data_IF_026902957823
#
_entry.id   IF_026902957823
#
_cell.length_a   1.000
_cell.length_b   1.000
_cell.length_c   1.000
_cell.angle_alpha   90.00
_cell.angle_beta   90.00
_cell.angle_gamma   90.00
#
_symmetry.space_group_name_H-M   'P 1'
#
loop_
_entity.id
_entity.type
_entity.pdbx_description
1 polymer ?
#
# COMPACT_ATOMS: atom_id res chain seq x y z
N UNK A 1 -13.04 -13.82 2.40
CA UNK A 1 -13.65 -12.99 1.82
C UNK A 1 -13.14 -11.29 1.46
N UNK A 2 -13.38 -10.17 0.80
CA UNK A 2 -13.15 -8.88 0.79
C UNK A 2 -11.91 -8.51 0.16
N UNK A 3 -11.99 -8.92 -1.17
CA UNK A 3 -10.76 -8.33 -2.11
C UNK A 3 -9.61 -8.62 -1.91
N UNK A 4 -9.18 -9.35 -0.84
CA UNK A 4 -7.47 -9.35 -0.44
C UNK A 4 -7.45 -10.74 0.37
N UNK A 5 -7.37 -11.60 -1.04
CA UNK A 5 -7.35 -12.86 -0.19
C UNK A 5 -5.51 -13.08 0.37
N UNK A 6 -5.10 -13.77 1.22
CA UNK A 6 -4.21 -13.60 1.79
C UNK A 6 -3.55 -14.92 1.60
N UNK A 7 -3.71 -15.66 0.73
CA UNK A 7 -3.06 -16.63 0.07
C UNK A 7 -3.21 -17.56 -1.01
N UNK A 8 -4.01 -16.44 -2.27
CA UNK A 8 -3.01 -16.34 -3.68
C UNK A 8 -1.92 -16.89 -3.49
N UNK A 9 -1.74 -17.72 -4.91
CA UNK A 9 -0.55 -18.46 -5.22
C UNK A 9 -0.53 -18.06 -7.31
N UNK A 10 -1.59 -17.70 -8.09
CA UNK A 10 -1.97 -17.38 -9.14
C UNK A 10 -3.02 -15.85 -9.15
N UNK A 11 -2.63 -15.62 -9.96
CA UNK A 11 -3.68 -14.51 -10.48
C UNK A 11 -4.80 -14.50 -10.69
N UNK A 12 -5.20 -16.01 -11.09
CA UNK A 12 -6.35 -16.45 -11.76
C UNK A 12 -7.44 -16.51 -9.90
N UNK A 13 -6.65 -16.62 -8.79
CA UNK A 13 -7.66 -17.00 -7.65
C UNK A 13 -7.56 -15.27 -6.73
N UNK A 14 -7.11 -14.31 -7.50
CA UNK A 14 -7.35 -12.85 -7.05
C UNK A 14 -8.65 -12.24 -7.53
N UNK A 15 -9.55 -13.16 -8.29
CA UNK A 15 -10.85 -12.84 -8.98
C UNK A 15 -10.88 -12.37 -10.39
N UNK A 16 -11.80 -11.17 -10.75
CA UNK A 16 -12.19 -11.05 -12.34
C UNK A 16 -11.18 -10.10 -12.59
N UNK A 17 -10.45 -10.99 -13.83
CA UNK A 17 -9.50 -10.03 -14.46
C UNK A 17 -9.99 -9.48 -15.64
N UNK A 18 -9.82 -7.78 -16.05
CA UNK A 18 -10.63 -7.14 -16.99
C UNK A 18 -9.25 -7.09 -18.02
N UNK A 19 -8.68 -7.33 -19.12
CA UNK A 19 -8.19 -7.07 -19.79
C UNK A 19 -8.32 -6.09 -20.93
N UNK A 20 -8.29 -4.73 -20.39
CA UNK A 20 -8.84 -3.76 -21.65
C UNK A 20 -10.09 -3.44 -22.11
N UNK A 21 -10.92 -3.98 -21.27
CA UNK A 21 -12.74 -4.24 -21.13
C UNK A 21 -13.49 -2.91 -21.74
N UNK A 22 -13.60 -2.27 -23.14
CA UNK A 22 -14.70 -1.51 -23.15
C UNK A 22 -16.13 -1.25 -22.38
N UNK A 23 -16.10 -0.57 -21.35
CA UNK A 23 -17.26 -0.05 -20.61
C UNK A 23 -17.98 0.78 -21.15
N UNK A 24 -17.70 2.29 -22.26
CA UNK A 24 -18.44 2.66 -22.34
C UNK A 24 -18.26 3.29 -23.96
N UNK A 25 -19.21 3.35 -24.82
CA UNK A 25 -19.13 3.66 -26.01
C UNK A 25 -20.59 4.63 -26.77
N UNK A 26 -20.09 5.72 -27.24
CA UNK A 26 -20.73 7.06 -27.86
C UNK A 26 -21.48 7.17 -26.54
N UNK A 27 -21.04 7.45 -25.66
CA UNK A 27 -21.60 8.05 -24.19
C UNK A 27 -22.81 7.28 -23.51
N UNK A 28 -22.45 5.94 -24.28
CA UNK A 28 -23.78 4.98 -23.68
C UNK A 28 -22.74 4.00 -22.46
N UNK A 29 -23.07 3.71 -21.47
CA UNK A 29 -22.37 2.45 -20.70
C UNK A 29 -23.02 1.10 -21.08
N UNK A 30 -22.30 0.20 -20.88
CA UNK A 30 -22.52 -1.21 -21.68
C UNK A 30 -22.47 -2.15 -20.65
N UNK A 31 -23.83 -1.58 -20.20
CA UNK A 31 -23.94 -2.55 -18.72
C UNK A 31 -23.78 -3.81 -18.44
N UNK A 32 -24.78 -4.52 -19.95
CA UNK A 32 -24.74 -6.01 -20.04
C UNK A 32 -23.77 -6.63 -20.31
N UNK A 33 -22.58 -6.08 -21.22
CA UNK A 33 -21.33 -6.76 -21.40
C UNK A 33 -20.30 -6.50 -19.99
N UNK A 34 -20.46 -5.07 -19.41
CA UNK A 34 -19.79 -5.25 -18.30
C UNK A 34 -19.72 -5.95 -17.14
N UNK A 35 -21.20 -6.43 -17.14
CA UNK A 35 -21.81 -7.32 -16.01
C UNK A 35 -21.65 -8.84 -16.45
N UNK A 36 -21.70 -9.02 -17.35
CA UNK A 36 -21.37 -10.10 -18.12
C UNK A 36 -19.63 -10.74 -17.87
N UNK A 37 -18.85 -9.54 -17.92
CA UNK A 37 -17.30 -9.74 -17.31
C UNK A 37 -17.02 -10.23 -16.15
N UNK A 38 -17.98 -9.32 -15.66
CA UNK A 38 -18.22 -9.16 -13.78
C UNK A 38 -18.20 -10.62 -13.27
N UNK A 39 -19.64 -11.42 -14.02
CA UNK A 39 -19.57 -12.82 -14.15
C UNK A 39 -18.66 -14.11 -14.75
N UNK A 40 -17.73 -13.87 -14.89
CA UNK A 40 -16.73 -14.75 -16.16
C UNK A 40 -15.54 -15.51 -14.67
N UNK A 41 -15.00 -16.48 -15.45
CA UNK A 41 -14.01 -17.03 -13.95
C UNK A 41 -14.37 -18.23 -13.23
N UNK A 42 -13.32 -18.15 -12.95
CA UNK A 42 -13.56 -19.32 -11.67
C UNK A 42 -14.38 -18.79 -10.47
N UNK A 43 -13.80 -17.63 -9.96
CA UNK A 43 -14.13 -16.09 -9.03
C UNK A 43 -14.68 -15.50 -9.29
N UNK A 44 -16.00 -15.22 -9.75
CA UNK A 44 -16.63 -14.58 -10.56
C UNK A 44 -17.40 -12.89 -9.63
N UNK A 45 -17.57 -12.15 -9.44
CA UNK A 45 -17.87 -11.26 -8.99
C UNK A 45 -19.13 -11.37 -7.61
N UNK A 46 -18.86 -11.36 -6.46
CA UNK A 46 -19.77 -11.48 -5.24
C UNK A 46 -20.91 -10.34 -5.68
N UNK A 47 -20.92 -9.04 -5.64
CA UNK A 47 -21.79 -8.20 -5.55
C UNK A 47 -21.52 -7.14 -6.67
N UNK A 48 -21.76 -8.03 -7.95
CA UNK A 48 -21.47 -7.29 -9.69
C UNK A 48 -22.49 -5.79 -9.24
N UNK A 49 -23.46 -5.67 -8.90
CA UNK A 49 -24.42 -4.07 -8.32
C UNK A 49 -23.21 -3.01 -7.98
N UNK A 50 -22.68 -3.41 -7.24
CA UNK A 50 -21.87 -2.80 -6.66
C UNK A 50 -20.89 -2.09 -7.00
N UNK A 51 -20.04 -3.44 -7.83
CA UNK A 51 -19.42 -3.38 -8.90
C UNK A 51 -19.24 -2.73 -9.71
N UNK A 52 -20.76 -2.10 -10.53
CA UNK A 52 -21.37 -1.77 -11.69
C UNK A 52 -21.50 0.25 -11.25
N UNK A 53 -21.89 -0.21 -9.78
CA UNK A 53 -22.07 1.40 -9.45
C UNK A 53 -20.93 2.45 -9.10
N UNK A 54 -19.87 1.77 -8.55
CA UNK A 54 -18.01 2.27 -8.76
C UNK A 54 -17.62 2.54 -9.94
N UNK A 55 -18.14 1.43 -11.02
CA UNK A 55 -17.65 1.56 -11.87
C UNK A 55 -18.09 3.02 -13.15
N UNK A 56 -19.52 2.95 -12.42
CA UNK A 56 -20.01 4.24 -13.40
C UNK A 56 -19.86 5.53 -12.50
N UNK A 57 -19.31 5.08 -11.10
CA UNK A 57 -18.74 6.65 -10.38
C UNK A 57 -17.45 6.98 -10.99
N UNK A 58 -16.92 6.11 -11.73
CA UNK A 58 -15.10 6.22 -11.97
C UNK A 58 -15.68 6.88 -13.35
N UNK A 59 -16.55 6.75 -14.48
CA UNK A 59 -16.77 7.06 -15.23
C UNK A 59 -17.22 8.36 -15.69
N UNK A 60 -18.13 8.64 -14.18
CA UNK A 60 -18.80 9.87 -14.22
C UNK A 60 -17.36 11.01 -14.09
N UNK A 61 -16.80 10.38 -12.82
CA UNK A 61 -15.14 11.15 -12.59
C UNK A 61 -14.25 11.83 -13.70
N UNK A 62 -14.41 10.79 -14.56
CA UNK A 62 -12.87 10.80 -16.20
C UNK A 62 -14.13 11.71 -16.75
N UNK A 63 -15.21 11.34 -17.19
CA UNK A 63 -16.17 13.12 -17.81
C UNK A 63 -15.87 14.06 -17.62
N UNK A 64 -16.39 14.17 -16.10
CA UNK A 64 -15.95 15.44 -15.20
C UNK A 64 -14.62 15.97 -16.04
N UNK A 65 -13.33 15.19 -15.93
CA UNK A 65 -12.00 15.62 -15.98
C UNK A 65 -11.83 16.13 -17.41
N UNK A 66 -12.21 15.52 -18.26
CA UNK A 66 -12.89 15.51 -19.54
C UNK A 66 -13.06 16.82 -20.60
N UNK A 67 -14.23 16.70 -19.30
CA UNK A 67 -15.11 18.01 -19.71
C UNK A 67 -14.12 19.64 -19.09
N UNK A 68 -13.57 19.50 -17.94
CA UNK A 68 -13.07 20.55 -17.96
C UNK A 68 -11.81 20.86 -18.49
N UNK A 69 -11.10 20.05 -19.30
CA UNK A 69 -9.86 20.08 -20.05
C UNK A 69 -10.29 20.46 -21.58
N UNK A 70 -11.56 20.07 -22.19
CA UNK A 70 -12.33 20.77 -23.17
C UNK A 70 -12.74 22.33 -23.08
N UNK A 71 -13.38 22.79 -21.47
CA UNK A 71 -13.20 24.14 -21.39
C UNK A 71 -12.06 24.95 -21.42
N UNK A 72 -10.96 24.21 -21.11
CA UNK A 72 -10.08 25.29 -20.94
C UNK A 72 -9.03 25.01 -22.46
N UNK A 73 -9.75 24.08 -23.29
CA UNK A 73 -9.09 24.28 -24.62
C UNK A 73 -9.99 25.38 -25.54
N UNK A 74 -11.32 25.15 -25.24
CA UNK A 74 -12.23 26.37 -25.43
C UNK A 74 -11.66 27.98 -25.14
N UNK A 75 -11.50 28.16 -24.14
CA UNK A 75 -11.34 29.17 -23.15
C UNK A 75 -9.85 29.45 -24.02
N UNK A 76 -8.70 28.67 -23.77
CA UNK A 76 -6.96 29.12 -23.98
C UNK A 76 -6.35 28.92 -24.91
N UNK A 77 -7.57 27.76 -25.86
CA UNK A 77 -6.84 27.00 -27.17
C UNK A 77 -5.98 25.92 -26.83
N UNK A 78 -6.09 24.67 -27.64
CA UNK A 78 -5.46 23.78 -27.51
C UNK A 78 -3.66 23.85 -27.60
N UNK A 79 -3.11 24.84 -27.88
CA UNK A 79 -1.93 24.73 -28.17
C UNK A 79 -1.46 25.55 -26.89
N UNK A 80 -1.84 26.42 -26.19
CA UNK A 80 -1.85 26.37 -24.46
C UNK A 80 -1.31 25.61 -24.08
N UNK A 81 -3.13 24.87 -23.82
CA UNK A 81 -3.03 23.72 -22.66
C UNK A 81 -2.40 22.35 -22.90
N UNK A 82 -2.01 22.53 -24.17
CA UNK A 82 -0.88 21.06 -23.91
C UNK A 82 0.35 21.92 -23.75
N UNK A 83 1.06 22.99 -23.77
CA UNK A 83 2.25 23.50 -23.48
C UNK A 83 2.28 23.82 -22.38
N UNK A 84 1.36 23.60 -21.26
CA UNK A 84 1.42 23.99 -20.25
C UNK A 84 1.42 22.93 -19.49
N UNK A 85 0.48 21.21 -19.88
CA UNK A 85 0.60 19.93 -19.72
C UNK A 85 2.16 19.68 -19.56
N UNK A 86 3.23 19.88 -20.74
CA UNK A 86 4.04 19.67 -20.68
C UNK A 86 5.19 20.72 -19.79
N UNK A 87 5.00 22.18 -19.35
CA UNK A 87 5.70 22.48 -18.72
C UNK A 87 5.49 21.93 -17.46
N UNK A 88 4.24 21.32 -16.77
CA UNK A 88 3.64 20.81 -15.66
C UNK A 88 4.75 19.81 -15.20
N UNK A 89 4.73 18.91 -16.24
CA UNK A 89 5.67 18.03 -16.03
C UNK A 89 7.54 17.99 -16.10
N UNK A 90 7.52 19.20 -17.00
CA UNK A 90 9.12 19.32 -16.97
C UNK A 90 9.62 20.12 -15.86
N UNK A 91 8.34 21.04 -14.79
CA UNK A 91 8.60 20.93 -13.57
C UNK A 91 8.83 20.35 -12.24
N UNK A 92 8.36 19.33 -12.64
CA UNK A 92 8.35 17.99 -11.54
C UNK A 92 9.45 17.17 -12.04
N UNK A 93 10.03 17.25 -12.93
CA UNK A 93 11.88 16.51 -13.44
C UNK A 93 12.71 17.72 -12.65
N UNK A 94 12.37 18.66 -13.22
CA UNK A 94 13.70 19.65 -12.22
C UNK A 94 13.33 19.73 -11.00
N UNK A 95 12.74 19.47 -10.12
CA UNK A 95 12.53 19.87 -9.01
C UNK A 95 12.55 18.53 -8.35
N UNK A 96 12.82 17.42 -8.80
CA UNK A 96 12.97 16.05 -8.33
C UNK A 96 14.78 16.11 -8.47
N UNK A 97 15.45 16.61 -9.67
CA UNK A 97 16.60 16.82 -10.10
C UNK A 97 17.17 17.82 -8.92
N UNK A 98 16.65 18.48 -8.22
CA UNK A 98 17.23 19.81 -7.33
C UNK A 98 17.16 18.52 -6.39
N UNK A 99 16.14 17.78 -5.64
CA UNK A 99 16.27 16.61 -4.55
C UNK A 99 17.43 15.53 -4.45
N UNK A 100 17.74 15.30 -6.04
CA UNK A 100 18.96 14.35 -5.78
C UNK A 100 20.19 15.09 -6.12
N UNK A 101 20.22 16.04 -6.01
CA UNK A 101 21.87 17.01 -5.87
C UNK A 101 22.03 16.88 -4.21
N UNK A 102 20.79 16.36 -3.70
CA UNK A 102 21.48 16.49 -1.78
C UNK A 102 21.91 15.03 -1.31
N UNK A 103 21.52 14.21 -2.02
CA UNK A 103 21.85 12.45 -2.31
C UNK A 103 23.14 12.15 -2.13
N UNK A 104 23.07 11.16 -1.62
CA UNK A 104 24.12 9.94 -1.73
C UNK A 104 23.67 8.66 -2.27
N UNK A 105 25.46 8.02 -2.41
CA UNK A 105 24.63 6.35 -2.93
C UNK A 105 24.95 5.94 -1.34
N UNK A 106 23.99 4.97 -1.56
CA UNK A 106 23.25 4.04 -0.49
C UNK A 106 23.19 2.87 -0.72
N UNK A 107 22.64 1.48 -0.04
CA UNK A 107 22.02 0.44 -0.30
C UNK A 107 21.34 0.08 1.15
N UNK A 108 20.21 -0.82 0.65
CA UNK A 108 19.51 -1.30 1.88
C UNK A 108 18.85 -2.65 1.35
N UNK A 109 18.73 -3.41 2.33
CA UNK A 109 18.34 -4.72 2.50
C UNK A 109 17.38 -5.11 3.30
N UNK A 110 15.86 -5.68 2.72
CA UNK A 110 14.58 -5.74 3.68
C UNK A 110 14.04 -6.88 3.10
N UNK A 111 14.39 -7.86 4.30
CA UNK A 111 13.71 -9.23 4.29
C UNK A 111 12.02 -9.20 4.28
N UNK A 112 11.71 -10.15 4.05
CA UNK A 112 10.43 -10.36 4.11
C UNK A 112 9.82 -11.14 5.30
N UNK A 113 8.41 -10.85 5.78
CA UNK A 113 8.33 -12.31 6.64
C UNK A 113 7.94 -13.60 6.36
N UNK A 114 7.61 -13.77 4.45
CA UNK A 114 7.36 -15.14 3.89
C UNK A 114 9.22 -15.35 3.49
N UNK A 115 9.73 -16.12 2.29
CA UNK A 115 10.60 -16.24 1.43
C UNK A 115 10.86 -14.91 0.59
N UNK A 116 11.76 -14.27 0.79
CA UNK A 116 11.48 -12.73 -0.02
C UNK A 116 12.87 -12.04 0.95
N UNK A 117 13.52 -11.45 -0.22
CA UNK A 117 14.45 -9.73 0.29
C UNK A 117 14.43 -8.90 -0.66
N UNK A 118 14.20 -7.71 -0.26
CA UNK A 118 14.45 -6.53 -1.67
C UNK A 118 15.62 -6.10 -0.94
N UNK A 119 16.79 -6.13 -1.75
CA UNK A 119 17.85 -5.37 -2.13
C UNK A 119 17.37 -4.36 -3.27
N UNK A 120 18.05 -2.49 -2.48
CA UNK A 120 18.10 -1.68 -3.28
C UNK A 120 19.66 -1.10 -3.34
N UNK A 121 20.13 -0.86 -4.33
CA UNK A 121 21.32 0.18 -4.26
C UNK A 121 20.94 1.57 -4.88
N UNK A 122 20.98 2.07 -4.55
CA UNK A 122 20.98 3.98 -5.42
C UNK A 122 22.68 4.31 -5.68
N UNK A 123 22.85 4.68 -6.68
CA UNK A 123 23.98 5.35 -6.89
C UNK A 123 23.65 6.73 -7.96
N UNK A 124 24.29 7.78 -7.13
CA UNK A 124 23.63 9.33 -7.46
C UNK A 124 24.75 9.67 -8.64
N UNK A 125 24.00 9.90 -9.80
CA UNK A 125 24.99 11.16 -10.84
C UNK A 125 24.91 12.28 -10.40
N UNK A 126 25.54 13.14 -9.15
CA UNK A 126 25.34 14.89 -9.32
C UNK A 126 25.44 15.56 -10.47
N UNK A 127 26.22 15.03 -11.17
CA UNK A 127 26.82 16.13 -12.74
C UNK A 127 25.67 16.09 -13.70
N UNK A 128 24.94 14.61 -13.62
CA UNK A 128 24.01 14.56 -14.84
C UNK A 128 22.31 15.41 -13.75
N UNK A 129 22.31 15.19 -12.41
CA UNK A 129 21.49 15.37 -11.81
C UNK A 129 20.66 13.96 -11.82
N UNK A 130 20.87 12.67 -11.48
CA UNK A 130 19.88 11.57 -12.14
C UNK A 130 20.64 10.46 -10.92
N UNK A 131 19.74 9.64 -11.05
CA UNK A 131 19.61 8.63 -9.71
C UNK A 131 19.07 7.37 -10.46
N UNK A 132 20.11 6.30 -10.59
CA UNK A 132 20.13 4.68 -10.65
C UNK A 132 19.68 4.25 -9.13
N UNK A 133 17.96 3.26 -9.53
CA UNK A 133 17.78 2.54 -8.31
C UNK A 133 17.91 0.98 -8.83
N UNK A 134 18.70 0.84 -8.36
CA UNK A 134 18.61 -0.90 -8.82
C UNK A 134 18.45 -1.99 -8.29
N UNK A 135 17.30 -2.61 -8.21
CA UNK A 135 16.66 -3.72 -7.73
C UNK A 135 17.03 -5.14 -8.02
N UNK A 136 18.25 -5.37 -9.23
CA UNK A 136 17.83 -6.83 -9.70
C UNK A 136 18.63 -7.58 -8.62
N UNK A 137 19.18 -7.45 -7.99
CA UNK A 137 19.67 -8.19 -6.53
C UNK A 137 18.29 -8.93 -5.70
N UNK A 138 17.18 -8.12 -5.44
CA UNK A 138 16.26 -8.66 -5.21
C UNK A 138 15.90 -10.31 -5.69
N UNK A 139 15.30 -10.51 -4.68
CA UNK A 139 14.67 -12.18 -4.47
C UNK A 139 14.03 -12.59 -5.76
N UNK A 140 13.69 -14.20 -6.17
CA UNK A 140 13.37 -14.45 -7.52
C UNK A 140 11.78 -14.32 -7.31
N UNK A 141 10.85 -14.21 -7.91
CA UNK A 141 9.70 -14.68 -8.13
C UNK A 141 9.26 -15.34 -7.10
N UNK A 142 8.65 -14.98 -6.06
CA UNK A 142 7.91 -16.06 -5.28
C UNK A 142 6.41 -16.58 -5.42
N UNK A 143 6.40 -17.87 -4.43
CA UNK A 143 5.25 -18.57 -4.88
C UNK A 143 3.90 -18.18 -4.11
N UNK A 144 3.95 -17.22 -3.42
CA UNK A 144 2.91 -16.06 -2.57
C UNK A 144 2.33 -15.22 -3.51
N UNK A 145 1.46 -14.35 -2.85
CA UNK A 145 0.94 -13.16 -3.70
C UNK A 145 1.56 -12.29 -3.44
N UNK A 146 3.22 -11.81 -2.57
CA UNK A 146 3.91 -10.79 -1.95
C UNK A 146 4.87 -10.27 -3.65
N UNK A 147 4.69 -10.67 -4.60
CA UNK A 147 4.92 -10.32 -5.97
C UNK A 147 4.57 -9.10 -6.11
N UNK A 148 5.15 -8.09 -6.47
CA UNK A 148 5.08 -6.47 -7.34
C UNK A 148 5.09 -6.61 -8.37
N UNK A 149 4.30 -6.10 -9.57
CA UNK A 149 4.78 -5.80 -10.79
C UNK A 149 5.22 -4.30 -11.16
N UNK A 150 6.42 -4.64 -11.97
CA UNK A 150 7.29 -3.57 -11.86
C UNK A 150 6.86 -2.20 -12.19
N UNK A 151 5.62 -1.75 -12.12
CA UNK A 151 4.80 -0.62 -12.03
C UNK A 151 4.74 -0.21 -10.54
N UNK A 152 4.71 -1.24 -9.62
CA UNK A 152 4.25 -0.43 -8.13
C UNK A 152 5.66 -0.40 -7.93
N UNK A 153 7.13 -1.15 -7.88
CA UNK A 153 8.33 -0.58 -7.92
C UNK A 153 8.48 0.93 -8.42
N UNK A 154 8.18 1.30 -9.97
CA UNK A 154 8.02 2.66 -10.02
C UNK A 154 7.05 3.68 -9.43
N UNK A 155 6.13 3.08 -8.86
CA UNK A 155 5.06 3.98 -8.14
C UNK A 155 5.44 4.26 -6.74
N UNK A 156 6.28 3.20 -6.22
CA UNK A 156 7.00 3.44 -5.16
C UNK A 156 8.46 4.66 -4.88
N UNK A 157 8.87 4.25 -5.71
CA UNK A 157 10.51 5.14 -6.89
C UNK A 157 9.80 6.79 -6.71
N UNK A 158 8.09 6.47 -7.66
CA UNK A 158 7.53 7.88 -8.10
C UNK A 158 7.25 8.65 -5.98
N UNK A 159 6.50 8.58 -5.19
CA UNK A 159 6.35 8.05 -4.27
C UNK A 159 7.75 9.22 -3.20
N UNK A 160 8.46 8.10 -3.06
CA UNK A 160 9.77 8.39 -2.49
C UNK A 160 10.67 9.50 -2.69
N UNK A 161 11.09 9.73 -3.93
CA UNK A 161 11.43 11.10 -4.88
C UNK A 161 10.37 12.26 -4.57
N UNK A 162 8.96 12.25 -4.63
CA UNK A 162 8.15 13.22 -4.18
C UNK A 162 8.25 13.76 -2.82
N UNK A 163 8.40 12.84 -1.73
CA UNK A 163 8.37 13.18 -0.66
C UNK A 163 9.88 13.89 -0.09
N UNK A 164 10.91 13.43 -0.94
CA UNK A 164 11.78 14.69 -0.42
C UNK A 164 11.97 15.98 -1.61
N UNK A 165 11.59 16.48 -2.41
CA UNK A 165 11.21 17.52 -2.74
C UNK A 165 10.01 18.65 -1.91
N UNK A 166 10.62 19.68 -0.56
CA UNK A 166 10.45 20.53 -0.08
C UNK A 166 9.96 21.71 -1.05
N UNK A 167 8.60 21.21 -1.87
CA UNK A 167 8.12 22.12 -2.63
C UNK A 167 6.82 21.65 -2.90
N UNK A 168 5.87 22.91 -3.67
CA UNK A 168 4.81 22.81 -3.88
C UNK A 168 4.31 22.38 -5.10
N UNK A 169 4.88 21.02 -5.40
CA UNK A 169 5.08 20.57 -7.13
C UNK A 169 4.19 19.49 -7.37
N UNK A 170 2.70 19.42 -8.50
CA UNK A 170 2.08 18.51 -8.65
C UNK A 170 2.79 16.73 -8.64
N UNK A 171 1.86 15.91 -8.14
CA UNK A 171 2.37 14.69 -8.63
C UNK A 171 2.22 13.98 -10.27
N UNK A 172 3.22 13.78 -10.37
CA UNK A 172 3.25 13.22 -12.14
C UNK A 172 4.26 12.65 -12.23
N UNK A 173 4.19 11.87 -13.44
CA UNK A 173 5.23 11.25 -14.46
C UNK A 173 6.60 11.89 -14.64
N UNK A 174 6.71 13.51 -14.80
CA UNK A 174 8.12 14.08 -14.86
C UNK A 174 9.17 13.94 -13.69
N UNK A 175 8.43 13.74 -12.51
CA UNK A 175 9.22 13.18 -11.39
C UNK A 175 9.74 11.82 -11.49
N UNK A 176 9.27 11.06 -12.40
CA UNK A 176 10.32 10.30 -12.58
C UNK A 176 11.16 10.15 -13.75
N UNK A 177 11.29 10.95 -14.92
CA UNK A 177 12.54 11.55 -15.85
C UNK A 177 13.91 11.54 -15.24
N UNK A 178 14.26 11.81 -14.49
CA UNK A 178 15.61 11.72 -14.00
C UNK A 178 15.91 10.24 -12.68
N UNK A 179 15.30 9.63 -13.08
CA UNK A 179 15.07 8.10 -11.84
C UNK A 179 15.31 6.75 -13.46
N UNK A 180 16.41 6.30 -12.87
CA UNK A 180 16.37 4.82 -13.93
C UNK A 180 16.09 4.05 -12.76
N UNK A 181 15.67 3.23 -13.44
CA UNK A 181 14.50 2.20 -12.10
C UNK A 181 14.97 0.80 -12.86
N UNK A 182 15.59 -0.08 -11.78
CA UNK A 182 16.34 -1.26 -12.55
C UNK A 182 15.79 -2.64 -11.99
N UNK A 183 14.77 -3.47 -12.15
CA UNK A 183 14.05 -4.38 -11.77
C UNK A 183 14.91 -5.93 -12.89
N UNK A 184 14.71 -6.85 -12.22
CA UNK A 184 15.02 -8.18 -12.78
C UNK A 184 13.90 -9.14 -13.15
N UNK A 185 13.39 -9.17 -14.55
CA UNK A 185 12.52 -10.18 -15.15
C UNK A 185 12.53 -11.75 -14.45
N UNK A 186 11.42 -11.88 -14.02
CA UNK A 186 11.20 -13.12 -13.50
C UNK A 186 11.44 -12.94 -11.74
N UNK A 187 12.09 -12.02 -11.37
CA UNK A 187 12.25 -11.29 -9.84
C UNK A 187 10.68 -11.13 -9.47
N UNK A 188 10.74 -11.20 -8.20
CA UNK A 188 9.54 -10.80 -7.15
C UNK A 188 9.02 -9.31 -7.19
N UNK A 189 10.37 -8.30 -7.62
CA UNK A 189 9.44 -7.12 -8.36
C UNK A 189 9.39 -6.62 -9.99
N UNK A 190 9.20 -8.08 -10.44
CA UNK A 190 9.09 -7.73 -11.93
C UNK A 190 8.49 -9.15 -12.67
N UNK A 191 7.61 -10.13 -11.66
CA UNK A 191 7.21 -11.48 -11.86
C UNK A 191 6.40 -11.41 -13.28
N UNK A 192 6.31 -12.87 -13.43
CA UNK A 192 5.29 -13.07 -14.77
C UNK A 192 4.17 -13.78 -14.27
N UNK A 193 3.34 -13.22 -14.89
CA UNK A 193 1.89 -14.39 -14.73
C UNK A 193 2.60 -15.55 -15.25
N UNK A 194 1.65 -16.69 -14.67
CA UNK A 194 0.54 -16.07 -13.94
C UNK A 194 0.84 -15.73 -12.22
N UNK A 195 2.17 -15.26 -11.97
CA UNK A 195 2.25 -15.19 -10.42
C UNK A 195 0.98 -14.40 -9.94
N UNK A 196 0.67 -14.57 -8.76
CA UNK A 196 -0.22 -13.91 -7.83
C UNK A 196 0.63 -12.16 -7.84
N UNK A 197 -0.12 -11.36 -7.55
CA UNK A 197 0.31 -10.30 -7.22
C UNK A 197 -0.50 -9.10 -6.58
N UNK A 198 -1.46 -9.96 -5.72
CA UNK A 198 -2.70 -8.76 -5.02
C UNK A 198 -1.56 -8.12 -3.98
N UNK A 199 -0.99 -8.84 -2.62
CA UNK A 199 -0.05 -7.86 -2.24
C UNK A 199 1.29 -7.18 -2.33
N UNK A 200 1.66 -7.18 -3.83
CA UNK A 200 2.64 -6.33 -4.27
C UNK A 200 2.20 -5.24 -4.06
N UNK A 201 0.82 -4.49 -4.26
CA UNK A 201 0.60 -2.98 -4.30
C UNK A 201 0.17 -2.97 -2.85
N UNK A 202 0.08 -3.59 -1.72
CA UNK A 202 -0.60 -3.17 -0.13
C UNK A 202 0.32 -3.72 0.84
N UNK A 203 1.53 -4.49 0.29
CA UNK A 203 2.34 -4.88 1.31
C UNK A 203 3.83 -4.85 1.16
N UNK A 204 4.15 -5.30 -0.12
CA UNK A 204 5.46 -5.08 -0.79
C UNK A 204 5.92 -4.25 -1.14
N UNK A 205 4.97 -3.44 -1.71
CA UNK A 205 5.52 -1.63 -1.96
C UNK A 205 5.71 -0.81 -0.72
N UNK A 206 5.12 -1.27 0.34
CA UNK A 206 5.57 -1.03 1.55
C UNK A 206 6.93 -1.04 1.91
N UNK A 207 7.58 -2.16 1.68
CA UNK A 207 8.92 -2.64 1.86
C UNK A 207 9.65 -2.08 0.90
N UNK A 208 9.24 -1.94 -0.40
CA UNK A 208 10.01 -0.70 -1.36
C UNK A 208 10.71 0.53 -1.11
N UNK A 209 9.32 0.77 -0.55
CA UNK A 209 9.68 2.22 -0.01
C UNK A 209 10.27 2.87 1.69
N UNK A 210 10.11 1.54 2.27
CA UNK A 210 11.50 1.20 3.33
C UNK A 210 12.52 1.25 2.92
N UNK A 211 12.88 0.15 2.18
CA UNK A 211 14.52 -0.06 1.40
C UNK A 211 14.76 1.30 0.76
N UNK A 212 14.06 2.03 -0.07
CA UNK A 212 14.52 3.25 -0.74
C UNK A 212 14.78 4.31 0.70
N UNK A 213 13.63 4.57 1.41
CA UNK A 213 14.48 5.51 2.81
C UNK A 213 15.36 4.87 3.22
N UNK A 214 15.54 3.49 3.63
CA UNK A 214 16.58 3.20 4.37
C UNK A 214 18.09 3.04 3.52
N UNK A 215 18.12 3.07 2.26
CA UNK A 215 19.13 3.46 1.38
C UNK A 215 20.04 4.25 1.71
N UNK A 216 18.85 5.71 1.12
CA UNK A 216 19.04 7.29 1.66
C UNK A 216 19.25 7.76 2.85
N UNK A 217 19.48 6.85 3.66
CA UNK A 217 19.51 7.44 4.89
C UNK A 217 18.36 8.46 5.79
N UNK A 218 16.92 8.24 5.12
CA UNK A 218 16.61 9.79 5.56
C UNK A 218 15.34 9.33 6.48
N UNK A 219 14.66 8.41 6.28
CA UNK A 219 13.83 8.17 7.55
C UNK A 219 13.94 6.31 7.77
N UNK A 220 13.60 5.92 9.14
CA UNK A 220 13.45 4.90 9.70
C UNK A 220 12.25 4.06 9.03
N UNK A 221 12.27 2.61 9.41
CA UNK A 221 11.23 2.11 8.79
C UNK A 221 10.14 2.27 9.48
N UNK A 222 8.40 2.53 8.33
CA UNK A 222 7.40 2.52 9.23
C UNK A 222 6.96 1.35 9.72
N UNK A 223 5.32 1.18 9.57
CA UNK A 223 4.61 0.09 9.92
C UNK A 223 5.39 -1.17 9.14
N UNK A 224 5.15 -0.87 7.66
CA UNK A 224 6.11 -2.15 6.61
C UNK A 224 4.48 -2.91 6.24
N UNK A 225 3.43 -2.43 6.42
CA UNK A 225 2.00 -3.30 5.69
C UNK A 225 0.63 -2.05 5.91
N UNK A 226 -0.08 -2.44 5.20
CA UNK A 226 -1.46 -1.90 5.12
C UNK A 226 -1.79 -2.84 5.84
N UNK A 227 -1.86 -3.33 6.96
CA UNK A 227 -2.94 -4.57 7.63
C UNK A 227 -3.95 -4.66 7.19
N UNK A 228 -4.15 -4.86 6.25
CA UNK A 228 -5.44 -5.46 5.04
C UNK A 228 -6.15 -6.40 5.98
N UNK A 229 -7.49 -5.99 6.52
CA UNK A 229 -8.63 -6.45 7.54
C UNK A 229 -9.67 -6.43 6.84
N UNK A 230 -10.36 -7.84 6.68
CA UNK A 230 -11.44 -8.27 5.75
C UNK A 230 -12.32 -9.33 6.21
N UNK A 231 -13.43 -8.92 6.64
CA UNK A 231 -14.19 -9.81 6.74
C UNK A 231 -15.68 -9.66 5.99
N UNK A 232 -16.35 -11.08 6.44
CA UNK A 232 -17.68 -11.04 5.27
C UNK A 232 -17.95 -12.42 6.01
N UNK A 233 -19.69 -12.02 4.93
CA UNK A 233 -20.44 -13.96 5.21
C UNK A 233 -20.89 -13.90 3.35
N UNK A 234 -21.93 -14.48 3.27
CA UNK A 234 -22.24 -14.45 1.27
C UNK A 234 -22.13 -13.03 1.06
N UNK A 235 -23.38 -12.19 2.29
CA UNK A 235 -24.35 -11.19 1.78
C UNK A 235 -23.23 -9.66 2.51
N UNK A 236 -22.17 -9.76 2.81
CA UNK A 236 -21.59 -8.83 3.47
C UNK A 236 -19.90 -8.92 3.44
N UNK A 237 -19.66 -7.65 2.81
CA UNK A 237 -18.07 -7.74 2.63
C UNK A 237 -17.51 -6.55 3.47
N UNK A 238 -16.41 -6.82 4.01
CA UNK A 238 -16.06 -5.32 4.17
C UNK A 238 -14.41 -5.26 4.72
N UNK A 239 -13.49 -4.64 4.65
CA UNK A 239 -12.38 -4.46 3.89
C UNK A 239 -11.84 -2.89 4.73
N UNK A 240 -10.67 -3.06 5.73
CA UNK A 240 -10.47 -2.20 6.39
C UNK A 240 -8.69 -1.99 6.29
N UNK A 241 -7.90 -1.09 6.18
CA UNK A 241 -6.50 -0.93 6.50
C UNK A 241 -6.41 -0.12 7.31
N UNK A 242 -5.51 -1.13 8.47
CA UNK A 242 -4.95 -0.59 10.01
C UNK A 242 -3.52 0.18 9.94
N UNK A 243 -4.09 1.19 10.48
CA UNK A 243 -2.54 2.43 11.11
C UNK A 243 -1.69 1.97 11.87
N UNK A 244 -0.80 2.08 12.08
CA UNK A 244 0.37 1.72 12.80
C UNK A 244 1.17 2.97 12.88
N UNK A 245 2.85 2.80 13.64
CA UNK A 245 4.02 3.78 13.69
C UNK A 245 4.49 3.98 12.25
N UNK A 246 4.60 5.67 12.41
CA UNK A 246 5.69 5.84 11.23
C UNK A 246 7.15 5.76 11.40
N UNK A 247 7.69 6.02 10.42
CA UNK A 247 9.77 6.14 11.17
C UNK A 247 10.01 6.87 11.12
N UNK A 248 10.77 7.35 11.92
CA UNK A 248 11.54 8.80 12.45
C UNK A 248 11.91 8.87 11.57
N UNK A 249 12.84 10.22 11.94
CA UNK A 249 13.78 10.55 11.15
C UNK A 249 15.00 11.43 11.78
N UNK A 250 15.92 12.21 10.50
CA UNK A 250 16.68 13.15 11.97
C UNK A 250 15.92 14.35 12.84
N UNK A 251 15.25 14.74 12.38
CA UNK A 251 14.61 16.52 12.25
C UNK A 251 13.27 15.96 13.34
N UNK A 252 12.19 15.02 13.11
CA UNK A 252 10.87 14.83 13.84
C UNK A 252 11.49 12.98 14.56
N UNK A 253 10.37 12.70 15.47
CA UNK A 253 9.72 11.65 16.15
C UNK A 253 8.98 11.18 15.11
N UNK A 254 9.01 10.37 14.81
CA UNK A 254 7.47 9.17 13.96
C UNK A 254 5.90 9.47 14.62
N UNK A 255 5.46 9.77 14.13
CA UNK A 255 3.82 9.68 14.50
C UNK A 255 3.08 8.11 14.49
N UNK A 256 2.33 8.23 15.78
CA UNK A 256 1.75 7.00 16.48
C UNK A 256 0.46 6.81 15.36
N UNK A 257 0.10 5.70 15.45
CA UNK A 257 -1.21 5.12 14.78
C UNK A 257 -1.86 6.16 13.64
N UNK A 258 -1.33 6.25 12.53
CA UNK A 258 -1.07 7.02 11.40
C UNK A 258 -0.88 6.05 10.05
N UNK A 259 -1.91 6.27 9.33
CA UNK A 259 -1.82 5.91 8.25
C UNK A 259 -0.51 5.82 7.26
N UNK A 260 0.79 5.17 6.63
CA UNK A 260 2.09 5.35 6.02
C UNK A 260 2.07 5.28 4.77
N UNK A 261 3.23 5.73 3.59
CA UNK A 261 3.32 5.62 2.51
C UNK A 261 2.35 5.03 1.72
N UNK A 262 2.23 3.81 1.63
CA UNK A 262 1.24 3.41 -0.01
C UNK A 262 -0.20 3.80 0.76
N UNK A 263 -0.33 3.82 1.55
CA UNK A 263 -1.50 3.60 2.15
C UNK A 263 -2.59 5.83 2.25
N UNK A 264 -3.61 5.56 1.31
CA UNK A 264 -4.21 6.75 1.27
C UNK A 264 -5.76 6.82 1.69
N UNK A 265 -6.22 5.53 2.92
CA UNK A 265 -7.87 5.61 3.06
C UNK A 265 -7.54 6.25 4.19
N UNK A 266 -8.77 6.96 4.65
CA UNK A 266 -9.53 7.34 5.53
C UNK A 266 -9.59 5.75 6.25
N UNK A 267 -9.48 5.82 7.66
CA UNK A 267 -10.63 4.79 8.58
C UNK A 267 -12.22 4.93 8.64
N UNK A 268 -13.02 3.77 8.52
CA UNK A 268 -14.34 3.94 8.54
C UNK A 268 -14.60 4.25 10.23
N UNK A 269 -15.65 5.10 10.30
CA UNK A 269 -16.24 5.59 11.93
C UNK A 269 -16.76 4.54 12.28
N UNK A 270 -16.34 4.49 13.59
CA UNK A 270 -17.01 3.20 14.14
C UNK A 270 -18.45 3.40 13.73
N UNK A 271 -19.46 3.86 14.48
CA UNK A 271 -20.77 4.05 14.30
C UNK A 271 -20.95 3.28 13.22
N UNK A 272 -20.60 4.12 12.18
CA UNK A 272 -21.02 3.33 10.58
C UNK A 272 -20.57 2.16 10.35
N UNK A 273 -19.98 1.37 11.09
CA UNK A 273 -19.31 0.38 10.49
C UNK A 273 -20.29 -0.90 11.58
N UNK A 274 -20.26 -0.33 12.77
CA UNK A 274 -21.15 -1.30 13.58
C UNK A 274 -23.05 -1.08 13.03
N UNK A 275 -23.02 0.04 12.65
CA UNK A 275 -24.44 0.18 11.88
C UNK A 275 -24.92 -0.56 10.19
N UNK A 276 -23.62 -1.08 9.52
CA UNK A 276 -24.03 -1.95 8.36
C UNK A 276 -23.02 -3.04 8.64
N UNK A 277 -22.59 -3.60 9.84
CA UNK A 277 -21.78 -4.91 9.81
C UNK A 277 -22.40 -5.29 11.22
N UNK A 278 -22.89 -6.93 11.53
CA UNK A 278 -22.52 -7.24 12.64
C UNK A 278 -21.56 -7.31 13.67
N UNK A 279 -20.98 -6.11 13.78
CA UNK A 279 -19.61 -6.15 14.53
C UNK A 279 -19.46 -5.07 15.49
N UNK A 280 -18.96 -5.04 16.84
CA UNK A 280 -19.05 -3.85 17.28
C UNK A 280 -17.03 -3.80 17.96
N UNK A 281 -16.74 -2.99 17.64
CA UNK A 281 -15.20 -1.71 17.92
C UNK A 281 -15.75 -1.89 19.46
N UNK A 282 -14.96 -2.65 19.92
CA UNK A 282 -14.69 -2.52 21.73
C UNK A 282 -13.11 -1.65 22.33
N UNK A 283 -12.52 -1.68 20.78
CA UNK A 283 -11.17 -1.03 21.61
C UNK A 283 -10.43 -0.37 19.86
N UNK A 284 -10.02 0.69 19.91
CA UNK A 284 -9.31 1.20 18.73
C UNK A 284 -8.66 2.56 19.81
N UNK A 285 -6.98 2.05 19.73
CA UNK A 285 -6.26 3.33 20.55
C UNK A 285 -4.68 2.68 20.17
N UNK A 286 -3.82 3.48 20.66
CA UNK A 286 -2.43 3.89 20.28
C UNK A 286 -1.68 2.67 20.79
N UNK A 287 -1.12 1.62 20.50
CA UNK A 287 -0.50 0.61 21.18
C UNK A 287 1.00 1.25 21.79
N UNK A 288 0.66 2.16 22.79
CA UNK A 288 2.26 2.54 23.79
C UNK A 288 3.82 2.31 24.09
N UNK A 289 4.78 2.51 23.58
CA UNK A 289 5.86 1.62 23.70
C UNK A 289 5.77 0.44 22.55
N UNK A 290 5.00 0.69 21.15
CA UNK A 290 5.63 -0.25 20.14
C UNK A 290 6.85 0.82 19.11
N UNK A 291 6.80 1.68 19.50
CA UNK A 291 8.14 2.47 18.65
C UNK A 291 8.92 2.32 19.15
N UNK A 292 9.91 2.41 18.35
CA UNK A 292 11.28 2.23 18.60
C UNK A 292 12.38 3.15 19.34
N UNK A 293 12.97 2.90 19.61
CA UNK A 293 13.92 3.94 20.34
C UNK A 293 15.00 4.79 19.81
N UNK A 294 15.37 5.94 20.02
CA UNK A 294 16.04 6.80 19.89
C UNK A 294 16.15 8.10 20.01
N UNK A 295 17.16 9.14 19.34
CA UNK A 295 17.39 10.71 19.50
C UNK A 295 15.52 11.44 19.40
N UNK A 296 15.23 10.43 18.05
CA UNK A 296 13.86 10.78 17.72
C UNK A 296 13.12 9.18 17.43
N UNK A 297 12.18 8.66 18.66
CA UNK A 297 11.90 7.91 18.91
C UNK A 297 10.82 7.55 17.33
N UNK A 298 10.72 6.41 17.23
CA UNK A 298 9.65 5.80 16.01
C UNK A 298 8.11 6.03 16.82
N UNK A 299 6.90 5.81 15.97
CA UNK A 299 6.07 6.14 16.25
C UNK A 299 5.40 5.17 16.66
N UNK A 300 4.34 5.18 17.51
CA UNK A 300 3.61 4.11 18.05
C UNK A 300 2.80 3.40 17.29
N UNK A 301 2.36 1.96 17.37
CA UNK A 301 1.33 1.06 16.52
C UNK A 301 -0.01 1.58 17.02
N UNK A 302 -0.80 0.39 16.77
CA UNK A 302 -2.37 0.73 17.12
C UNK A 302 -2.91 -0.85 17.69
N UNK A 303 -4.00 -0.77 18.60
CA UNK A 303 -4.56 -1.59 18.62
C UNK A 303 -5.99 -1.77 18.36
N UNK A 304 -6.88 -2.69 17.57
CA UNK A 304 -7.82 -3.09 17.71
C UNK A 304 -9.01 -4.22 17.36
N UNK A 305 -9.58 -3.87 18.32
CA UNK A 305 -10.44 -5.02 19.12
C UNK A 305 -11.80 -4.96 18.52
N UNK A 306 -12.22 -6.01 17.93
CA UNK A 306 -13.40 -6.24 17.04
C UNK A 306 -14.26 -7.41 17.12
N UNK A 307 -15.23 -7.34 17.95
CA UNK A 307 -16.56 -7.98 18.34
C UNK A 307 -17.28 -8.60 17.36
N UNK A 308 -16.93 -9.97 17.06
CA UNK A 308 -18.57 -10.41 16.13
C UNK A 308 -19.57 -10.62 16.51
N UNK A 309 -20.86 -10.02 16.03
CA UNK A 309 -21.96 -9.84 16.74
C UNK A 309 -22.85 -11.49 15.77
N UNK A 310 -22.38 -12.21 14.66
CA UNK A 310 -22.89 -13.06 13.62
C UNK A 310 -21.40 -13.75 13.46
N UNK A 311 -21.90 -14.99 12.59
CA UNK A 311 -20.67 -15.82 12.15
C UNK A 311 -20.12 -15.40 11.20
N UNK A 312 -18.95 -15.39 11.34
CA UNK A 312 -18.11 -14.76 9.53
C UNK A 312 -17.12 -15.51 9.40
N UNK A 313 -16.40 -15.64 8.08
CA UNK A 313 -15.03 -15.54 7.99
C UNK A 313 -14.14 -13.91 7.77
N UNK A 314 -13.14 -14.22 8.79
CA UNK A 314 -12.46 -12.92 8.67
C UNK A 314 -10.61 -13.58 8.20
N UNK A 315 -10.23 -12.33 7.59
CA UNK A 315 -8.58 -12.65 6.81
C UNK A 315 -8.04 -11.27 7.38
N UNK A 316 -6.41 -11.33 7.47
CA UNK A 316 -5.47 -10.34 7.43
C UNK A 316 -4.53 -10.75 6.38
N UNK A 317 -4.37 -9.34 5.78
CA UNK A 317 -3.05 -9.50 4.84
C UNK A 317 -2.14 -8.87 5.36
N UNK A 318 -0.94 -8.95 6.02
CA UNK A 318 0.16 -7.93 6.39
C UNK A 318 1.29 -8.74 6.83
N UNK A 319 2.30 -7.72 6.75
CA UNK A 319 3.79 -8.22 6.56
C UNK A 319 3.87 -7.33 8.81
N UNK A 320 5.63 -7.49 8.91
CA UNK A 320 6.05 -7.22 9.83
C UNK A 320 5.62 -7.80 11.24
N UNK A 321 5.93 -9.15 11.03
CA UNK A 321 4.78 -9.44 12.16
C UNK A 321 6.48 -10.54 12.81
N UNK A 322 7.47 -11.13 11.82
CA UNK A 322 8.86 -11.57 12.25
C UNK A 322 9.75 -10.84 11.90
N UNK A 323 10.03 -10.22 10.70
CA UNK A 323 10.62 -8.71 10.38
C UNK A 323 10.41 -7.42 10.98
N UNK A 324 11.10 -7.19 12.07
CA UNK A 324 10.92 -6.10 12.48
C UNK A 324 11.32 -4.73 11.89
N UNK A 325 10.09 -3.19 12.20
CA UNK A 325 10.87 -1.96 11.48
C UNK A 325 11.67 -1.62 12.12
N UNK A 326 13.24 -1.62 11.40
CA UNK A 326 14.31 -1.10 11.41
C UNK A 326 14.50 0.31 11.97
N UNK A 327 15.04 0.76 12.89
CA UNK A 327 15.50 1.74 13.02
C UNK A 327 16.69 2.47 12.20
N UNK A 328 17.44 3.54 12.55
CA UNK A 328 18.71 3.89 11.43
C UNK A 328 19.51 4.49 12.32
N UNK A 329 20.68 4.93 12.08
CA UNK A 329 21.67 6.00 12.37
C UNK A 329 21.97 5.72 14.19
N UNK A 330 21.98 4.04 14.30
CA UNK A 330 21.76 3.31 15.91
C UNK A 330 20.45 4.14 16.65
N UNK A 331 19.27 4.10 15.91
CA UNK A 331 17.81 4.28 16.43
C UNK A 331 18.06 2.49 16.78
N UNK A 332 16.72 2.23 17.40
CA UNK A 332 16.12 0.73 18.14
C UNK A 332 15.19 0.33 16.60
N UNK A 333 14.99 -1.13 16.64
CA UNK A 333 13.77 -1.15 15.75
C UNK A 333 12.25 -1.17 16.59
N UNK A 334 11.35 -0.88 15.92
CA UNK A 334 9.70 -0.89 16.51
C UNK A 334 9.36 -2.42 16.55
N UNK A 335 8.14 -2.69 17.64
CA UNK A 335 7.83 -3.91 18.06
C UNK A 335 6.96 -4.37 16.80
N UNK A 336 7.34 -5.61 16.67
CA UNK A 336 6.55 -6.02 15.74
C UNK A 336 5.12 -6.19 16.05
N UNK A 337 4.11 -6.43 14.83
CA UNK A 337 2.88 -6.90 14.82
C UNK A 337 2.46 -7.93 15.13
N UNK A 338 1.25 -8.10 15.79
CA UNK A 338 0.46 -9.26 16.50
C UNK A 338 -0.98 -9.39 16.31
N UNK A 339 -1.39 -10.42 16.29
CA UNK A 339 -3.31 -10.77 16.32
C UNK A 339 -3.65 -12.23 16.83
N UNK A 340 -4.74 -12.23 17.39
CA UNK A 340 -4.94 -13.18 18.32
C UNK A 340 -7.00 -13.76 18.16
N UNK A 341 -7.06 -14.58 18.43
CA UNK A 341 -8.35 -14.81 18.12
C UNK A 341 -9.35 -14.86 20.18
N UNK A 342 -9.99 -14.34 20.26
CA UNK A 342 -10.57 -14.30 21.66
C UNK A 342 -11.65 -15.22 21.33
N UNK A 343 -11.79 -16.46 22.23
CA UNK A 343 -12.97 -16.56 21.99
C UNK A 343 -14.02 -16.54 22.96
N UNK A 344 -15.54 -16.80 22.56
CA UNK A 344 -16.50 -16.43 23.96
C UNK A 344 -16.32 -17.24 25.29
N UNK A 345 -15.59 -17.99 25.26
CA UNK A 345 -15.12 -18.98 26.58
C UNK A 345 -14.17 -18.28 27.12
N UNK A 346 -13.33 -17.22 26.63
CA UNK A 346 -12.03 -16.82 27.35
C UNK A 346 -11.00 -17.36 26.95
N UNK A 347 -11.17 -18.24 26.14
CA UNK A 347 -9.77 -19.01 25.30
C UNK A 347 -9.20 -17.74 24.16
N UNK A 348 -8.27 -17.51 24.37
CA UNK A 348 -6.69 -17.01 24.02
C UNK A 348 -6.40 -17.83 22.79
N UNK A 349 -6.55 -17.48 21.32
CA UNK A 349 -5.69 -17.98 20.22
C UNK A 349 -4.76 -17.64 19.49
N UNK A 350 -3.60 -17.09 19.86
CA UNK A 350 -2.48 -16.86 18.69
C UNK A 350 -2.92 -16.90 17.31
N UNK A 351 -3.22 -16.27 16.20
CA UNK A 351 -2.95 -16.05 15.02
C UNK A 351 -1.90 -15.87 13.92
N UNK A 352 -1.69 -16.37 13.05
CA UNK A 352 -0.27 -16.08 12.32
C UNK A 352 -0.56 -14.61 11.18
N UNK A 353 0.38 -14.36 11.07
CA UNK A 353 0.50 -12.42 10.26
C UNK A 353 0.08 -12.49 9.57
N UNK A 354 -0.18 -13.73 8.65
CA UNK A 354 -1.62 -13.73 7.76
C UNK A 354 -2.34 -14.82 7.79
N UNK A 355 -3.68 -14.64 8.23
CA UNK A 355 -4.82 -15.33 8.14
C UNK A 355 -5.49 -15.88 7.79
N UNK A 356 -6.72 -16.73 7.87
CA UNK A 356 -8.13 -16.49 7.45
C UNK A 356 -8.74 -17.66 8.52
N UNK A 357 -9.64 -16.95 9.56
CA UNK A 357 -10.33 -18.32 9.82
C UNK A 357 -12.05 -17.72 9.86
N UNK A 358 -12.84 -19.12 10.21
CA UNK A 358 -13.80 -18.69 10.86
C UNK A 358 -14.32 -18.14 12.30
N UNK A 359 -15.08 -17.13 12.17
CA UNK A 359 -15.51 -16.68 13.69
C UNK A 359 -16.95 -16.90 14.38
N UNK A 360 -17.00 -17.14 15.41
CA UNK A 360 -18.25 -17.36 16.17
C UNK A 360 -19.12 -16.49 16.26
N UNK A 361 -20.24 -15.96 16.85
CA UNK A 361 -20.72 -14.95 17.20
C UNK A 361 -20.37 -14.81 18.75
N UNK A 362 -19.98 -13.26 18.85
CA UNK A 362 -19.29 -13.27 20.58
C UNK A 362 -18.09 -13.43 19.99
N UNK A 363 -17.07 -14.11 19.26
CA UNK A 363 -15.77 -13.90 19.16
C UNK A 363 -15.21 -12.66 18.91
N UNK A 364 -13.56 -12.46 19.32
CA UNK A 364 -13.22 -10.83 18.96
C UNK A 364 -11.65 -11.43 18.24
N UNK A 365 -11.58 -10.43 17.23
CA UNK A 365 -10.29 -10.55 16.76
C UNK A 365 -9.53 -8.67 17.39
N UNK A 366 -8.53 -9.32 17.61
CA UNK A 366 -7.42 -7.81 18.09
C UNK A 366 -6.49 -8.56 17.34
N UNK A 367 -5.98 -7.03 16.80
CA UNK A 367 -5.42 -6.87 15.98
C UNK A 367 -4.14 -5.73 16.67
N UNK A 368 -2.85 -5.71 17.00
CA UNK A 368 -1.64 -5.22 17.55
C UNK A 368 -0.72 -5.06 16.08
N UNK A 369 -0.90 -3.63 15.67
CA UNK A 369 -0.23 -3.13 14.56
C UNK A 369 1.57 -2.97 14.88
N UNK A 370 2.29 -3.03 13.81
CA UNK A 370 3.84 -2.70 14.52
C UNK A 370 3.77 -1.23 14.64
N UNK A 371 5.10 -0.75 15.75
CA UNK A 371 5.37 0.45 15.75
C UNK A 371 6.25 0.81 14.33
N UNK A 372 6.70 2.34 14.49
CA UNK A 372 8.32 2.53 13.20
C UNK A 372 9.36 2.37 14.34
N UNK A 373 10.59 2.15 13.27
CA UNK A 373 11.84 2.59 14.01
C UNK A 373 12.18 3.77 14.52
N UNK A 374 13.04 3.48 15.28
CA UNK A 374 13.55 5.31 15.92
C UNK A 374 15.05 5.56 15.21
N UNK A 375 15.42 6.90 14.96
CA UNK A 375 16.34 7.52 14.64
C UNK A 375 17.64 7.82 15.49
N UNK A 376 18.49 7.47 15.24
CA UNK A 376 20.34 7.87 16.06
C UNK A 376 19.84 7.19 17.99
N UNK A 377 21.08 6.89 18.58
CA UNK A 377 20.90 6.72 19.73
C UNK A 377 20.05 7.25 20.19
N UNK A 378 19.82 6.46 21.64
CA UNK A 378 18.86 6.70 22.92
C UNK A 378 19.69 7.38 23.80
#
# INVERSE_FOLDING_TARGET
>A
PGSMPPFSKTIDEEGVMLDALPMMRGGVFLEAETRAALATGRWPARAPDRNIADLKAQLAACQAGASAVAGMIESHGARTVARYMAFVQQNAEASVRRAIEKLTDGEARVPLDGAGEIVVRVAVDAAAREATLDFRESADQLSTNFNAPSAIVSAAALYVFRTLVDDEIPLNAGCLAPLHILTREGSMLDPHPPAAVVAGNVETSQHVVDALYAALGVMANGQGTMNNFTFGDEDRQYYETLCGGSGATATAPGTSAIHTHMTNSRLTDPEILERRFPVRVEHFGVRHGSGGAGANPGGDGAIRRMRFLAPMDAALLSSRRLNVPCGIAGGSPGLPGEQRLIATNGEVRSLAGCFSVSVAAGDVIEIETPGGGGFGPA
#
